data_IF_669574730408
#
_entry.id   IF_669574730408
#
_cell.length_a   1.000
_cell.length_b   1.000
_cell.length_c   1.000
_cell.angle_alpha   90.00
_cell.angle_beta   90.00
_cell.angle_gamma   90.00
#
_symmetry.space_group_name_H-M   'P 1'
#
loop_
_entity.id
_entity.type
_entity.pdbx_description
1 polymer ?
#
# COMPACT_ATOMS: atom_id res chain seq x y z
N UNK A 1 -10.27 -10.12 8.58
CA UNK A 1 -10.52 -9.53 7.36
C UNK A 1 -10.46 -7.99 7.24
N UNK A 2 -9.61 -8.12 5.67
CA UNK A 2 -9.61 -6.61 5.26
C UNK A 2 -10.27 -5.75 5.10
N UNK A 3 -9.57 -4.37 5.61
CA UNK A 3 -10.48 -3.29 5.18
C UNK A 3 -10.31 -3.09 3.41
N UNK A 4 -11.28 -2.47 2.66
CA UNK A 4 -11.17 -1.49 0.98
C UNK A 4 -9.67 -1.10 1.36
N UNK A 5 -9.38 -0.33 2.08
CA UNK A 5 -7.72 0.52 1.62
C UNK A 5 -6.98 -0.60 1.82
N UNK A 6 -6.78 -1.31 2.66
CA UNK A 6 -5.60 -2.59 3.09
C UNK A 6 -5.50 -3.85 1.68
N UNK A 7 -6.96 -3.56 1.19
CA UNK A 7 -7.05 -4.64 -0.22
C UNK A 7 -6.41 -4.34 -1.20
N UNK A 8 -6.51 -2.76 -0.99
CA UNK A 8 -6.34 -1.94 -2.46
C UNK A 8 -4.38 -1.67 -2.34
N UNK A 9 -4.07 -1.59 -1.09
CA UNK A 9 -2.72 -1.49 -1.00
C UNK A 9 -2.18 -3.03 -1.37
N UNK A 10 -2.61 -4.05 -0.64
CA UNK A 10 -1.85 -4.85 -1.00
C UNK A 10 -1.82 -5.44 -2.82
N UNK A 11 -2.88 -5.40 -3.26
CA UNK A 11 -2.88 -5.46 -5.15
C UNK A 11 -2.50 -4.78 -5.39
N UNK A 12 -2.24 -3.42 -4.96
CA UNK A 12 -0.87 -2.45 -5.84
C UNK A 12 0.33 -2.87 -5.45
N UNK A 13 0.49 -3.41 -4.28
CA UNK A 13 2.10 -4.02 -3.72
C UNK A 13 2.31 -5.16 -4.93
N UNK A 14 1.30 -6.02 -5.12
CA UNK A 14 1.58 -7.16 -6.12
C UNK A 14 1.40 -6.86 -7.52
N UNK A 15 1.20 -5.65 -8.02
CA UNK A 15 1.18 -5.39 -9.20
C UNK A 15 2.46 -4.44 -9.47
N UNK A 16 3.33 -3.88 -8.70
CA UNK A 16 4.32 -2.86 -8.43
C UNK A 16 5.30 -3.79 -8.90
N UNK A 17 5.25 -4.65 -7.49
CA UNK A 17 6.39 -5.49 -7.69
C UNK A 17 6.98 -6.64 -8.99
N UNK A 18 5.36 -6.84 -9.42
CA UNK A 18 5.57 -7.66 -10.49
C UNK A 18 6.27 -6.88 -12.04
N UNK A 19 5.96 -5.53 -12.03
CA UNK A 19 6.33 -5.18 -13.12
C UNK A 19 8.01 -4.05 -12.74
N UNK A 20 8.43 -3.61 -11.86
CA UNK A 20 9.31 -3.32 -11.11
C UNK A 20 10.28 -3.90 -10.72
N UNK A 21 9.92 -5.27 -9.86
CA UNK A 21 11.00 -6.32 -9.41
C UNK A 21 11.58 -5.43 -7.97
N UNK A 22 10.89 -4.52 -7.30
CA UNK A 22 10.71 -3.91 -6.58
C UNK A 22 9.59 -3.43 -5.36
N UNK A 23 9.85 -3.17 -4.33
CA UNK A 23 9.30 -2.64 -3.63
C UNK A 23 8.78 -1.09 -3.46
N UNK A 24 7.34 -0.55 -3.71
CA UNK A 24 7.16 0.84 -3.95
C UNK A 24 7.42 1.72 -2.34
N UNK A 25 7.90 2.97 -2.46
CA UNK A 25 8.08 3.85 -1.66
C UNK A 25 6.76 3.93 -1.09
N UNK A 26 7.03 4.62 0.26
CA UNK A 26 5.57 4.60 1.19
C UNK A 26 4.94 5.89 0.34
N UNK A 27 5.50 7.07 0.00
CA UNK A 27 5.08 7.87 -0.59
C UNK A 27 4.17 7.61 -1.88
N UNK A 28 4.37 6.61 -2.63
CA UNK A 28 3.98 5.95 -3.81
C UNK A 28 2.38 5.41 -3.43
N UNK A 29 3.24 3.88 -2.58
CA UNK A 29 1.54 3.43 -1.78
C UNK A 29 0.96 4.81 -1.16
N UNK A 30 1.17 5.62 -0.57
CA UNK A 30 -0.14 7.22 -0.32
C UNK A 30 -0.54 7.94 -1.67
N UNK A 31 0.13 8.06 -2.19
CA UNK A 31 -0.66 8.38 -3.86
C UNK A 31 -1.32 7.55 -4.53
N UNK A 32 -1.43 5.83 -4.46
CA UNK A 32 -1.63 4.82 -4.69
C UNK A 32 -3.18 4.60 -4.20
N UNK A 33 -3.41 4.97 -2.93
CA UNK A 33 -4.35 4.81 -2.88
C UNK A 33 -5.21 5.84 -2.12
N UNK A 34 -4.90 7.01 -2.53
CA UNK A 34 -5.14 8.14 -1.93
C UNK A 34 -5.60 8.88 -0.51
N UNK A 35 -4.03 8.25 0.15
CA UNK A 35 -4.60 8.88 2.29
C UNK A 35 -3.17 10.07 1.72
N UNK A 36 -4.13 10.86 2.85
CA UNK A 36 -3.73 12.37 2.82
C UNK A 36 -2.16 12.50 3.35
N UNK A 37 -1.59 11.19 4.35
CA UNK A 37 -0.30 11.64 4.75
C UNK A 37 0.40 10.16 4.75
N UNK A 38 1.67 9.55 5.37
CA UNK A 38 2.52 8.66 5.25
C UNK A 38 1.97 7.53 6.55
N UNK A 39 1.31 8.07 7.61
CA UNK A 39 0.75 7.59 8.85
C UNK A 39 -0.44 6.85 8.63
N UNK A 40 -0.80 7.00 7.42
CA UNK A 40 -1.87 6.20 6.79
C UNK A 40 -1.70 4.76 6.57
N UNK A 41 -0.53 4.53 5.91
CA UNK A 41 0.50 3.95 4.82
C UNK A 41 0.78 2.88 6.10
N UNK A 42 1.61 3.20 6.85
CA UNK A 42 2.46 2.42 8.13
C UNK A 42 0.86 1.49 9.36
N UNK A 43 -0.33 2.20 9.00
CA UNK A 43 -1.36 1.59 9.87
C UNK A 43 -1.78 0.34 9.02
N UNK A 44 -1.67 0.75 7.77
CA UNK A 44 -2.58 -0.26 6.91
C UNK A 44 -1.66 -1.21 6.82
N UNK A 45 -0.17 -1.07 6.84
CA UNK A 45 1.03 -1.87 6.60
C UNK A 45 1.32 -2.93 8.05
N UNK A 46 0.55 -2.15 9.42
CA UNK A 46 0.71 -2.77 10.46
C UNK A 46 -0.44 -4.14 10.59
N UNK A 47 -1.70 -3.60 9.78
CA UNK A 47 -2.69 -3.79 9.79
C UNK A 47 -3.23 -5.52 9.09
N UNK A 48 -1.80 -5.62 8.27
CA UNK A 48 -1.43 -6.69 7.59
C UNK A 48 -0.82 -7.33 7.27
N UNK A 49 0.43 -7.38 8.81
CA UNK A 49 0.63 -7.95 9.58
C UNK A 49 0.19 -9.25 10.47
#
# INVERSE_FOLDING_TARGET
MLTIKQRELLNFLKDYEHKHQASPSFDEMRQAIGLASKSGIHRLISGLE
#
